data_IF_749385221490
#
_entry.id   IF_749385221490
#
_cell.length_a   1.000
_cell.length_b   1.000
_cell.length_c   1.000
_cell.angle_alpha   90.00
_cell.angle_beta   90.00
_cell.angle_gamma   90.00
#
_symmetry.space_group_name_H-M   'P 1'
#
loop_
_entity.id
_entity.type
_entity.pdbx_description
1 polymer ?
#
# COMPACT_ATOMS: atom_id res chain seq x y z
N UNK A 1 -9.31 -17.06 8.31
CA UNK A 1 -10.15 -15.70 8.87
C UNK A 1 -9.45 -15.49 10.07
N UNK A 2 -9.04 -16.30 11.08
CA UNK A 2 -9.26 -16.29 12.81
C UNK A 2 -7.90 -15.52 13.36
N UNK A 3 -6.81 -16.04 11.98
CA UNK A 3 -4.70 -15.28 12.35
C UNK A 3 -5.16 -13.93 11.59
N UNK A 4 -6.11 -13.54 11.00
CA UNK A 4 -6.22 -12.24 10.38
C UNK A 4 -5.23 -11.93 9.02
N UNK A 5 -5.06 -13.32 8.47
CA UNK A 5 -4.66 -13.19 7.05
C UNK A 5 -5.17 -11.77 6.29
N UNK A 6 -4.40 -11.40 5.19
CA UNK A 6 -4.99 -10.32 3.87
C UNK A 6 -3.84 -10.98 2.89
N UNK A 7 -4.27 -10.51 1.98
CA UNK A 7 -3.11 -10.40 0.47
C UNK A 7 -3.12 -11.82 0.31
N UNK A 8 -1.40 -11.52 -0.73
CA UNK A 8 -1.13 -13.25 -1.07
C UNK A 8 -1.19 -14.49 0.11
N UNK A 9 -1.20 -14.79 1.65
CA UNK A 9 -1.48 -14.94 2.93
C UNK A 9 -2.61 -15.79 2.35
N UNK A 10 -4.11 -14.71 2.47
CA UNK A 10 -5.42 -15.50 1.95
C UNK A 10 -5.53 -15.77 1.40
N UNK A 11 -4.97 -15.08 -0.48
CA UNK A 11 -5.51 -15.54 -1.27
C UNK A 11 -4.73 -17.40 -1.79
N UNK A 12 -3.63 -17.28 -1.46
CA UNK A 12 -3.11 -18.86 -0.67
C UNK A 12 -4.19 -19.46 -0.46
N UNK A 13 -4.23 -19.36 0.64
CA UNK A 13 -5.34 -20.75 1.75
C UNK A 13 -6.93 -20.57 0.39
N UNK A 14 -6.74 -20.40 -0.69
CA UNK A 14 -8.27 -20.27 -1.27
C UNK A 14 -9.43 -18.99 -1.24
N UNK A 15 -9.15 -17.84 -1.02
CA UNK A 15 -9.48 -17.40 -0.49
C UNK A 15 -9.98 -16.01 -1.64
N UNK A 16 -10.66 -15.65 -2.34
CA UNK A 16 -10.50 -14.03 -3.42
C UNK A 16 -10.98 -13.16 -2.89
N UNK A 17 -10.16 -12.25 -1.66
CA UNK A 17 -10.21 -11.25 -1.35
C UNK A 17 -9.02 -10.30 -1.51
N UNK A 18 -9.49 -8.73 -2.29
CA UNK A 18 -8.86 -8.14 -2.61
C UNK A 18 -9.86 -6.68 -2.80
N UNK A 19 -8.88 -6.42 -2.05
CA UNK A 19 -9.47 -4.61 -1.76
C UNK A 19 -9.71 -3.54 -2.99
N UNK A 20 -8.63 -4.48 -4.22
CA UNK A 20 -8.83 -3.33 -5.11
C UNK A 20 -10.20 -3.86 -6.44
N UNK A 21 -10.62 -5.08 -5.81
CA UNK A 21 -11.88 -5.43 -6.43
C UNK A 21 -13.35 -5.22 -5.62
N UNK A 22 -12.91 -5.76 -4.57
CA UNK A 22 -13.93 -6.07 -3.47
C UNK A 22 -14.36 -4.31 -3.00
N UNK A 23 -13.27 -3.52 -2.61
CA UNK A 23 -13.74 -2.06 -1.80
C UNK A 23 -12.98 -1.10 -3.34
N UNK A 24 -13.36 -0.88 -4.49
CA UNK A 24 -12.24 -0.21 -5.34
C UNK A 24 -12.00 1.10 -4.73
N UNK A 25 -10.74 1.79 -5.20
CA UNK A 25 -10.52 2.90 -4.78
C UNK A 25 -9.52 3.31 -5.84
N UNK A 26 -9.29 4.82 -5.99
CA UNK A 26 -8.60 5.03 -7.33
C UNK A 26 -9.10 4.79 -8.79
N UNK A 27 -8.40 4.30 -9.44
CA UNK A 27 -8.84 3.86 -10.81
C UNK A 27 -8.80 2.62 -11.24
N UNK A 28 -8.93 1.77 -9.93
CA UNK A 28 -8.96 0.12 -9.70
C UNK A 28 -10.17 -0.23 -10.26
N UNK A 29 -11.14 0.05 -10.27
CA UNK A 29 -12.69 -0.10 -10.86
C UNK A 29 -12.52 -0.01 -12.43
N UNK A 30 -11.87 0.48 -12.98
CA UNK A 30 -11.64 0.81 -14.04
C UNK A 30 -10.65 0.03 -15.08
N UNK A 31 -10.13 -1.05 -14.24
CA UNK A 31 -8.57 -1.34 -14.88
C UNK A 31 -9.09 -3.27 -14.86
N UNK A 32 -9.22 -3.63 -15.89
CA UNK A 32 -9.17 -5.10 -16.17
C UNK A 32 -8.22 -5.95 -15.48
N UNK A 33 -8.25 -6.83 -14.50
CA UNK A 33 -7.32 -7.71 -14.36
C UNK A 33 -8.18 -9.09 -13.21
N UNK A 34 -7.32 -10.27 -13.20
CA UNK A 34 -7.73 -11.12 -12.25
C UNK A 34 -7.26 -11.23 -10.66
N UNK A 35 -7.48 -11.86 -10.42
CA UNK A 35 -7.36 -12.06 -9.03
C UNK A 35 -7.58 -13.35 -8.49
N UNK A 36 -5.63 -14.18 -8.91
CA UNK A 36 -4.79 -15.08 -8.30
C UNK A 36 -5.19 -15.61 -6.66
N UNK A 37 -5.88 -17.15 -7.34
CA UNK A 37 -6.14 -17.77 -5.92
C UNK A 37 -5.41 -19.12 -5.83
N UNK A 38 -4.59 -19.24 -4.74
CA UNK A 38 -4.11 -20.92 -4.35
C UNK A 38 -5.51 -22.05 -4.05
N UNK A 39 -5.08 -22.94 -3.80
CA UNK A 39 -6.16 -24.55 -3.39
C UNK A 39 -4.97 -25.60 -2.64
N UNK A 40 -3.84 -25.58 -1.95
CA UNK A 40 -3.15 -25.71 -0.98
C UNK A 40 -3.07 -25.24 -0.12
N UNK A 41 -2.63 -24.04 -0.21
CA UNK A 41 -2.75 -23.08 1.15
C UNK A 41 -1.39 -23.08 1.47
N UNK A 42 0.01 -23.59 0.57
CA UNK A 42 0.85 -24.31 0.90
C UNK A 42 2.48 -22.89 0.64
N UNK A 43 3.51 -23.08 1.16
CA UNK A 43 4.55 -22.64 0.74
C UNK A 43 5.07 -22.32 -1.08
N UNK A 44 4.18 -23.35 -2.08
CA UNK A 44 4.11 -22.86 -3.43
C UNK A 44 3.36 -22.31 -3.99
N UNK A 45 1.53 -22.82 -3.33
CA UNK A 45 0.68 -22.20 -4.16
C UNK A 45 0.97 -20.17 -3.59
N UNK A 46 1.65 -19.82 -2.56
CA UNK A 46 1.76 -18.52 -2.18
C UNK A 46 2.80 -18.28 -3.39
N UNK A 47 4.09 -19.11 -3.35
CA UNK A 47 4.65 -17.88 -4.68
C UNK A 47 4.22 -18.09 -6.28
N UNK A 48 3.39 -19.26 -6.34
CA UNK A 48 2.15 -19.24 -7.46
C UNK A 48 1.63 -18.03 -7.70
N UNK A 49 0.60 -17.64 -6.66
CA UNK A 49 0.00 -16.26 -6.27
C UNK A 49 0.71 -15.04 -6.87
N UNK A 50 1.66 -14.99 -5.96
CA UNK A 50 2.88 -13.72 -6.16
C UNK A 50 3.09 -13.87 -7.83
N UNK A 51 3.92 -14.44 -8.12
CA UNK A 51 4.08 -15.05 -9.67
C UNK A 51 3.44 -14.36 -10.88
N UNK A 52 1.94 -14.97 -10.14
CA UNK A 52 0.67 -14.49 -11.45
C UNK A 52 -0.07 -12.72 -10.96
N UNK A 53 0.33 -12.49 -9.57
CA UNK A 53 0.16 -10.82 -9.16
C UNK A 53 0.51 -9.93 -9.94
N UNK A 54 2.08 -10.49 -10.07
CA UNK A 54 3.16 -9.92 -10.58
C UNK A 54 2.64 -9.65 -12.63
N UNK A 55 2.53 -10.81 -13.09
CA UNK A 55 1.44 -10.88 -14.41
C UNK A 55 0.45 -9.69 -14.42
N UNK A 56 -0.64 -9.68 -13.60
CA UNK A 56 -1.44 -9.19 -13.23
C UNK A 56 -1.21 -7.22 -13.33
N UNK A 57 -0.15 -6.91 -12.46
CA UNK A 57 0.47 -5.99 -12.39
C UNK A 57 0.77 -5.55 -13.51
N UNK A 58 1.67 -6.27 -14.39
CA UNK A 58 1.94 -5.63 -15.31
C UNK A 58 0.99 -5.37 -16.12
N UNK A 59 -0.30 -6.14 -17.01
CA UNK A 59 -1.55 -5.83 -17.14
C UNK A 59 -2.18 -4.66 -16.84
N UNK A 60 -2.15 -4.20 -15.98
CA UNK A 60 -2.88 -2.65 -15.06
C UNK A 60 -1.93 -1.70 -15.59
N UNK A 61 -0.51 -2.17 -15.75
CA UNK A 61 0.41 -0.53 -16.41
C UNK A 61 0.47 -0.44 -17.90
N UNK A 62 0.36 -1.15 -18.51
CA UNK A 62 0.43 -1.22 -20.00
C UNK A 62 -1.52 -0.57 -20.19
N UNK A 63 -2.40 -0.58 -19.37
CA UNK A 63 -3.54 -0.28 -19.58
C UNK A 63 -3.89 1.31 -18.99
N UNK A 64 -2.71 1.76 -17.85
CA UNK A 64 -2.46 2.99 -17.54
C UNK A 64 -1.25 3.95 -18.07
N UNK A 65 -0.79 3.10 -19.05
CA UNK A 65 0.51 3.84 -20.37
C UNK A 65 -0.39 3.82 -21.31
N UNK A 66 -1.28 3.16 -21.46
CA UNK A 66 -2.31 3.16 -22.70
C UNK A 66 -3.31 4.21 -22.85
N UNK A 67 -3.85 4.30 -21.38
CA UNK A 67 -4.82 6.02 -21.15
C UNK A 67 -3.98 6.96 -21.19
N UNK A 68 -3.05 7.08 -20.29
CA UNK A 68 -2.18 8.23 -20.60
C UNK A 68 -1.57 8.78 -22.04
N UNK A 69 -1.34 7.70 -22.75
CA UNK A 69 -0.94 8.22 -24.23
C UNK A 69 -2.14 9.15 -24.62
N UNK A 70 -3.55 8.07 -24.96
CA UNK A 70 -4.54 8.75 -24.95
C UNK A 70 -5.30 10.29 -24.53
N UNK A 71 -4.95 10.06 -23.23
CA UNK A 71 -5.36 11.25 -22.70
C UNK A 71 -4.03 12.49 -21.95
N UNK A 72 -3.47 12.84 -22.72
CA UNK A 72 -2.64 13.76 -22.11
C UNK A 72 -3.22 14.70 -21.27
N UNK A 73 -2.79 15.15 -20.00
CA UNK A 73 -3.00 16.09 -19.35
C UNK A 73 -2.25 16.70 -18.30
N UNK A 74 -2.28 17.61 -17.07
CA UNK A 74 -1.45 18.18 -16.36
C UNK A 74 -0.99 17.02 -15.69
N UNK A 75 0.24 16.90 -15.02
CA UNK A 75 0.89 16.13 -14.05
C UNK A 75 0.81 16.75 -12.90
N UNK A 76 0.66 17.99 -12.66
CA UNK A 76 0.73 18.29 -11.20
C UNK A 76 -0.74 19.51 -10.75
N UNK A 77 -0.88 19.26 -9.53
CA UNK A 77 -2.24 19.95 -9.17
C UNK A 77 -1.76 21.77 -9.57
N UNK A 78 -2.27 22.68 -9.50
CA UNK A 78 -2.11 23.84 -8.87
C UNK A 78 -2.21 24.71 -8.13
N UNK A 79 -3.19 23.93 -6.94
CA UNK A 79 -2.98 24.70 -5.67
C UNK A 79 -1.88 24.89 -5.21
N UNK A 80 -1.52 26.30 -5.15
CA UNK A 80 -0.40 27.10 -4.56
C UNK A 80 0.10 25.96 -2.72
N UNK A 81 -1.33 26.37 -2.12
CA UNK A 81 -1.55 25.94 -0.84
C UNK A 81 -0.25 24.23 -0.83
N UNK A 82 -0.71 23.53 -1.50
CA UNK A 82 -0.12 21.79 -1.28
C UNK A 82 0.46 21.26 -2.88
N UNK A 83 1.11 22.70 -2.87
CA UNK A 83 1.99 22.28 -4.51
C UNK A 83 3.49 23.12 -4.01
N UNK A 84 4.72 22.56 -4.00
CA UNK A 84 5.62 23.29 -3.76
C UNK A 84 5.62 24.37 -5.26
N UNK A 85 6.63 25.80 -5.14
CA UNK A 85 7.00 26.25 -6.09
C UNK A 85 7.76 25.70 -7.18
N UNK A 86 7.71 26.59 -8.45
CA UNK A 86 8.49 26.22 -9.48
C UNK A 86 10.25 26.40 -8.97
N UNK A 87 11.30 25.79 -9.59
CA UNK A 87 12.58 26.72 -9.40
C UNK A 87 12.65 27.57 -10.13
N UNK A 88 12.50 27.56 -10.96
CA UNK A 88 12.27 28.86 -11.56
C UNK A 88 11.61 30.22 -10.81
N UNK A 89 10.41 30.38 -9.91
CA UNK A 89 9.88 30.85 -9.52
C UNK A 89 10.61 31.48 -8.35
N UNK A 90 11.40 30.25 -7.34
CA UNK A 90 11.87 30.46 -6.09
C UNK A 90 13.32 31.40 -6.73
N UNK A 91 13.58 31.30 -7.42
CA UNK A 91 15.05 32.21 -7.97
C UNK A 91 14.41 33.75 -8.58
N UNK A 92 13.99 34.09 -8.95
CA UNK A 92 13.27 35.44 -9.09
C UNK A 92 12.13 35.82 -8.25
N UNK A 93 11.52 35.43 -7.34
CA UNK A 93 10.68 36.34 -6.78
C UNK A 93 10.76 35.44 -5.15
N UNK A 94 10.77 36.20 -4.29
CA UNK A 94 10.61 36.25 -2.45
C UNK A 94 9.83 35.88 -2.03
N UNK A 95 8.46 36.13 -2.59
CA UNK A 95 7.18 35.36 -1.94
C UNK A 95 7.28 33.79 -2.09
N UNK A 96 7.54 33.42 -3.87
CA UNK A 96 7.72 31.93 -3.87
C UNK A 96 9.09 31.61 -3.00
N UNK A 97 9.84 31.90 -2.90
CA UNK A 97 11.09 31.33 -1.91
C UNK A 97 11.08 31.45 -0.46
N UNK A 98 9.90 32.31 -0.05
CA UNK A 98 9.56 32.14 1.37
C UNK A 98 8.19 31.26 1.22
N UNK A 99 7.50 30.98 0.35
CA UNK A 99 6.24 29.46 0.64
C UNK A 99 7.28 28.27 0.34
N UNK A 100 8.46 28.26 -0.44
CA UNK A 100 8.85 26.67 -0.50
C UNK A 100 10.09 26.63 0.95
N UNK A 101 10.30 28.05 1.19
CA UNK A 101 10.89 27.51 2.80
C UNK A 101 9.67 27.20 4.00
N UNK A 102 8.48 27.87 3.84
CA UNK A 102 7.13 27.45 5.12
C UNK A 102 6.88 26.13 4.49
N UNK A 103 6.94 25.67 3.48
CA UNK A 103 6.20 23.83 2.66
C UNK A 103 7.14 23.01 3.12
N UNK A 104 8.29 23.41 3.12
CA UNK A 104 9.33 22.29 3.67
C UNK A 104 9.76 22.35 5.03
N UNK A 105 9.37 23.42 6.15
CA UNK A 105 9.91 23.67 6.96
C UNK A 105 8.12 22.87 8.49
N UNK A 106 7.50 23.51 7.65
CA UNK A 106 5.82 24.04 8.39
C UNK A 106 5.04 22.46 7.62
N UNK A 107 5.32 22.75 6.17
CA UNK A 107 4.04 21.89 5.17
C UNK A 107 2.64 22.89 5.53
N UNK A 108 1.66 22.18 5.31
CA UNK A 108 0.23 22.74 5.26
C UNK A 108 -0.47 22.12 6.62
N UNK A 109 -1.44 22.75 6.72
CA UNK A 109 -2.42 22.28 8.30
C UNK A 109 -3.57 21.49 7.62
N UNK A 110 -4.17 20.28 7.97
CA UNK A 110 -5.04 19.42 7.71
C UNK A 110 -6.21 19.81 8.26
N UNK A 111 -7.36 20.01 7.83
CA UNK A 111 -8.69 20.13 9.05
C UNK A 111 -8.45 19.39 10.06
N UNK A 112 -9.51 19.45 11.10
CA UNK A 112 -9.94 18.58 12.13
C UNK A 112 -10.82 17.72 11.66
N UNK A 113 -10.09 16.19 12.16
CA UNK A 113 -11.32 15.07 11.73
C UNK A 113 -10.47 13.73 11.24
N UNK A 114 -11.07 13.06 11.48
CA UNK A 114 -10.45 11.39 11.76
C UNK A 114 -11.05 10.92 10.12
N UNK A 115 -9.52 9.95 9.62
CA UNK A 115 -10.00 9.49 8.10
C UNK A 115 -8.91 8.13 8.54
N UNK A 116 -9.87 6.81 7.98
CA UNK A 116 -9.00 5.87 8.15
C UNK A 116 -8.93 5.28 6.35
N UNK A 117 -8.29 4.84 6.15
CA UNK A 117 -7.67 4.53 4.53
C UNK A 117 -7.45 3.16 4.59
N UNK A 118 -7.51 2.14 3.86
CA UNK A 118 -6.93 0.68 3.43
C UNK A 118 -6.38 0.59 1.78
N UNK A 119 -5.66 -0.04 1.59
CA UNK A 119 -4.71 -0.08 0.61
C UNK A 119 -4.44 -1.70 0.26
N UNK A 120 -4.88 -2.27 -0.61
CA UNK A 120 -4.11 -3.92 -1.39
C UNK A 120 -2.53 -3.42 -1.36
N UNK A 121 -2.08 -3.52 -0.15
CA UNK A 121 -0.43 -3.88 -0.29
C UNK A 121 0.34 -5.09 -0.92
N UNK A 122 1.63 -4.85 -1.36
CA UNK A 122 1.70 -6.10 -1.97
C UNK A 122 2.46 -7.27 -0.65
N UNK A 123 2.00 -7.33 0.01
CA UNK A 123 2.11 -8.10 1.26
C UNK A 123 0.38 -8.55 1.92
N UNK A 124 -0.46 -7.75 0.98
CA UNK A 124 -1.51 -7.44 1.93
C UNK A 124 -2.61 -6.61 2.55
N UNK A 125 -3.63 -6.24 2.87
CA UNK A 125 -3.88 -4.95 3.51
C UNK A 125 -3.03 -4.40 4.27
N UNK A 126 -2.97 -2.83 3.88
CA UNK A 126 -1.98 -1.49 4.68
C UNK A 126 -3.06 -0.86 4.94
N UNK A 127 -3.11 -0.16 5.94
CA UNK A 127 -4.58 0.67 6.93
C UNK A 127 -3.55 1.12 7.50
N UNK A 128 -4.32 2.93 7.18
CA UNK A 128 -3.42 4.05 7.80
C UNK A 128 -4.77 4.52 8.74
N UNK A 129 -5.28 4.60 9.82
CA UNK A 129 -5.43 5.63 10.42
C UNK A 129 -4.84 6.97 11.35
N UNK A 130 -5.53 8.00 10.78
CA UNK A 130 -5.25 9.48 11.23
C UNK A 130 -6.56 10.23 11.52
N UNK A 131 -5.58 10.66 12.77
CA UNK A 131 -6.38 11.79 13.41
C UNK A 131 -5.88 13.35 13.31
N UNK A 132 -6.63 13.96 12.98
CA UNK A 132 -5.91 15.65 13.29
C UNK A 132 -6.99 16.49 13.43
N UNK A 133 -5.90 17.40 14.65
CA UNK A 133 -6.72 18.46 15.24
C UNK A 133 -6.32 19.72 14.81
N UNK A 134 -6.35 20.06 13.33
CA UNK A 134 -5.91 20.92 12.69
C UNK A 134 -4.30 21.63 12.64
N UNK A 135 -3.40 21.02 13.14
CA UNK A 135 -2.29 21.62 12.66
C UNK A 135 -1.72 20.89 11.43
N UNK A 136 -0.32 20.89 10.97
CA UNK A 136 0.42 20.65 10.18
C UNK A 136 1.18 18.84 10.65
N UNK A 137 0.52 18.51 12.13
CA UNK A 137 1.60 17.21 12.64
C UNK A 137 0.02 16.73 12.68
N UNK A 138 -0.24 15.26 12.82
CA UNK A 138 -1.01 14.58 13.07
C UNK A 138 -1.27 14.23 14.55
N UNK A 139 -2.45 14.93 14.94
CA UNK A 139 -2.51 14.27 16.74
C UNK A 139 -2.20 13.07 16.99
N UNK A 140 -2.57 11.84 16.17
CA UNK A 140 -2.45 10.58 16.51
C UNK A 140 -2.51 9.83 14.75
N UNK A 141 -1.32 8.66 14.81
CA UNK A 141 -1.67 7.45 13.30
C UNK A 141 -1.18 6.28 14.00
N UNK A 142 -1.89 5.71 13.73
CA UNK A 142 -2.10 4.42 13.48
C UNK A 142 -1.79 3.83 12.48
N UNK A 143 -0.74 3.09 11.69
CA UNK A 143 -0.50 1.65 10.53
C UNK A 143 -1.32 0.34 11.49
N UNK A 144 -1.95 -0.05 10.51
CA UNK A 144 -2.07 -1.40 10.48
C UNK A 144 -1.42 -2.26 9.60
N UNK A 145 -0.50 -2.99 9.76
CA UNK A 145 0.50 -3.63 8.72
C UNK A 145 -0.10 -5.05 8.88
N UNK A 146 0.13 -5.38 7.43
CA UNK A 146 -0.18 -6.81 7.24
C UNK A 146 0.26 -7.75 7.89
N UNK A 147 1.99 -7.78 7.64
CA UNK A 147 2.99 -8.60 8.30
C UNK A 147 2.72 -8.65 9.86
N UNK A 148 2.47 -7.76 10.47
CA UNK A 148 1.86 -8.53 12.28
C UNK A 148 1.20 -9.56 12.49
N UNK A 149 0.00 -9.70 11.46
CA UNK A 149 -0.94 -10.20 12.03
C UNK A 149 -0.20 -11.99 11.46
N UNK A 150 0.40 -11.82 9.90
CA UNK A 150 1.29 -12.59 9.29
C UNK A 150 2.13 -13.60 10.40
N UNK A 151 3.40 -12.72 10.75
CA UNK A 151 4.27 -13.29 12.08
C UNK A 151 3.50 -14.18 13.23
N UNK A 152 2.23 -13.36 13.58
CA UNK A 152 1.75 -14.19 15.03
C UNK A 152 1.11 -15.42 14.84
N UNK A 153 0.77 -16.16 13.49
CA UNK A 153 0.83 -17.44 13.04
C UNK A 153 1.88 -18.03 12.71
N UNK A 154 3.10 -17.47 12.10
CA UNK A 154 4.22 -18.38 12.46
C UNK A 154 4.42 -19.66 13.15
N UNK A 155 4.25 -19.64 14.37
CA UNK A 155 4.40 -20.72 15.63
C UNK A 155 3.30 -22.14 14.76
N UNK A 156 1.72 -21.71 14.50
CA UNK A 156 0.96 -22.43 13.85
C UNK A 156 1.80 -23.26 12.49
N UNK A 157 2.19 -22.44 11.79
CA UNK A 157 2.80 -22.89 10.17
C UNK A 157 3.88 -23.76 10.43
N UNK A 158 4.97 -23.63 11.47
CA UNK A 158 5.90 -24.62 11.64
C UNK A 158 5.78 -25.90 12.49
N UNK A 159 4.84 -26.11 13.43
CA UNK A 159 4.62 -26.81 13.94
C UNK A 159 4.62 -28.17 13.45
N UNK A 160 5.44 -29.11 13.59
CA UNK A 160 5.10 -30.41 13.21
C UNK A 160 6.48 -30.43 11.87
N UNK A 161 6.91 -29.50 11.63
CA UNK A 161 7.71 -28.97 10.61
C UNK A 161 9.21 -29.09 11.20
N UNK A 162 10.49 -29.49 10.15
CA UNK A 162 11.79 -29.22 10.19
C UNK A 162 12.08 -27.78 10.11
N UNK A 163 12.98 -27.67 11.13
CA UNK A 163 13.65 -26.48 11.44
C UNK A 163 14.24 -25.48 9.75
N UNK A 164 14.58 -25.96 9.15
CA UNK A 164 14.65 -25.54 7.82
C UNK A 164 13.69 -25.23 7.47
N UNK A 165 12.37 -25.85 7.28
CA UNK A 165 10.92 -25.41 6.73
C UNK A 165 11.08 -23.75 7.39
N UNK A 166 11.10 -23.58 8.27
CA UNK A 166 10.61 -22.40 9.11
C UNK A 166 11.30 -21.09 8.09
N UNK A 167 12.70 -21.33 8.00
CA UNK A 167 13.17 -20.24 7.02
C UNK A 167 12.28 -19.95 5.71
N UNK A 168 11.70 -21.14 5.12
CA UNK A 168 10.80 -21.13 3.67
C UNK A 168 9.28 -20.52 4.00
N UNK A 169 9.05 -21.05 5.43
CA UNK A 169 7.82 -20.25 5.71
C UNK A 169 8.06 -18.72 6.19
N UNK A 170 8.81 -18.41 6.98
CA UNK A 170 8.92 -16.69 7.17
C UNK A 170 9.02 -15.89 5.66
N UNK A 171 10.01 -16.86 4.77
CA UNK A 171 10.37 -16.08 3.33
C UNK A 171 8.94 -15.84 2.35
N UNK A 172 8.12 -17.31 2.75
CA UNK A 172 6.68 -16.72 1.76
C UNK A 172 5.61 -16.14 2.91
N UNK A 173 5.67 -15.90 3.88
CA UNK A 173 5.45 -14.88 4.70
C UNK A 173 5.29 -13.46 4.40
N UNK A 174 6.72 -13.21 3.87
CA UNK A 174 6.88 -11.71 3.10
C UNK A 174 7.22 -10.99 4.12
N UNK A 175 7.78 -11.51 5.70
CA UNK A 175 8.08 -10.31 6.63
C UNK A 175 9.52 -9.94 6.49
N UNK A 176 8.86 -8.05 6.91
CA UNK A 176 10.09 -7.76 7.08
C UNK A 176 9.82 -6.62 8.60
N UNK A 177 10.98 -7.04 9.68
CA UNK A 177 10.79 -6.53 10.60
C UNK A 177 10.34 -4.88 10.97
N UNK A 178 10.74 -4.22 10.17
CA UNK A 178 10.43 -2.90 10.33
C UNK A 178 8.71 -2.37 10.41
N UNK A 179 8.33 -3.03 9.67
CA UNK A 179 6.75 -2.77 9.74
C UNK A 179 5.74 -3.49 10.67
N UNK A 180 6.87 -4.65 11.14
CA UNK A 180 6.03 -5.13 12.48
C UNK A 180 6.48 -4.80 13.61
N UNK A 181 7.59 -3.97 14.28
CA UNK A 181 8.76 -3.42 15.21
C UNK A 181 8.05 -2.14 15.38
N UNK A 182 7.79 -0.97 14.20
CA UNK A 182 7.45 -0.03 14.32
C UNK A 182 7.59 1.00 15.29
#
# INVERSE_FOLDING_TARGET
MQLGFTGPMLRGCGIAWDLRKKQPYEVYGLMDFDIPVGTHGDCYDRYLVRIEEMRQSNRIIRQCIQWLRANPGPVMIEDRKIRPPRRTEMKGDMESLIHHFKFMTESYCVPEGESYAAVEAPKGEFGVYLLSDGANKPYRLKCRAPGFAHLAALGEMVEGHMLADVVAVIGTQDIVFGEIDR
#
